data_IF_082707214191
#
_entry.id   IF_082707214191
#
_cell.length_a   1.000
_cell.length_b   1.000
_cell.length_c   1.000
_cell.angle_alpha   90.00
_cell.angle_beta   90.00
_cell.angle_gamma   90.00
#
_symmetry.space_group_name_H-M   'P 1'
#
loop_
_entity.id
_entity.type
_entity.pdbx_description
1 polymer ?
#
# COMPACT_ATOMS: atom_id res chain seq x y z
N UNK A 1 14.17 -0.29 -15.50
CA UNK A 1 13.15 -0.32 -15.30
C UNK A 1 12.14 -0.23 -14.38
N UNK A 2 11.63 0.81 -14.18
CA UNK A 2 10.65 1.20 -12.85
C UNK A 2 9.95 0.13 -12.41
N UNK A 3 9.75 -0.11 -11.35
CA UNK A 3 8.69 -0.93 -10.25
C UNK A 3 7.56 0.00 -10.30
N UNK A 4 5.92 -0.75 -10.13
CA UNK A 4 4.76 0.14 -10.17
C UNK A 4 4.29 -0.28 -8.92
N UNK A 5 3.82 1.02 -8.21
CA UNK A 5 2.87 1.09 -7.02
C UNK A 5 1.63 1.79 -7.06
N UNK A 6 0.85 0.90 -6.48
CA UNK A 6 -0.52 1.64 -6.56
C UNK A 6 -0.72 1.61 -5.00
N UNK A 7 -1.24 3.27 -5.00
CA UNK A 7 -1.97 4.22 -4.00
C UNK A 7 -3.52 3.78 -4.13
N UNK A 8 -4.11 3.41 -2.68
CA UNK A 8 -5.54 2.96 -2.61
C UNK A 8 -6.16 3.75 -1.64
N UNK A 9 -6.52 5.05 -1.43
CA UNK A 9 -7.55 6.10 -0.94
C UNK A 9 -8.40 7.03 -1.58
N UNK A 10 -9.58 6.85 -0.63
CA UNK A 10 -10.57 7.78 -1.53
C UNK A 10 -10.64 8.79 -1.15
N UNK A 11 -9.54 9.64 -0.84
CA UNK A 11 -9.13 11.14 -0.44
C UNK A 11 -8.06 11.25 -1.76
N UNK A 12 -8.99 12.46 -2.91
CA UNK A 12 -7.41 12.64 -3.94
C UNK A 12 -6.19 13.44 -3.51
N UNK A 13 -6.54 14.11 -2.19
CA UNK A 13 -5.34 14.70 -1.73
C UNK A 13 -4.37 14.21 -0.75
N UNK A 14 -4.98 12.88 -0.57
CA UNK A 14 -4.14 12.06 0.50
C UNK A 14 -3.12 11.37 -0.65
N UNK A 15 -3.71 10.60 -1.73
CA UNK A 15 -3.07 10.40 -2.99
C UNK A 15 -1.79 10.94 -3.35
N UNK A 16 -2.02 12.26 -3.67
CA UNK A 16 -1.34 13.04 -3.78
C UNK A 16 -0.14 13.36 -2.95
N UNK A 17 -0.66 13.43 -1.80
CA UNK A 17 0.22 13.47 -0.79
C UNK A 17 1.60 12.37 -0.79
N UNK A 18 1.05 11.15 -0.71
CA UNK A 18 1.61 9.99 -0.92
C UNK A 18 2.49 10.21 -2.59
N UNK A 19 1.96 9.83 -3.26
CA UNK A 19 2.92 10.56 -4.56
C UNK A 19 3.81 11.64 -4.70
N UNK A 20 3.62 12.33 -3.53
CA UNK A 20 4.70 13.52 -3.67
C UNK A 20 5.92 13.21 -3.03
N UNK A 21 5.64 12.13 -1.66
CA UNK A 21 6.66 11.44 -0.97
C UNK A 21 7.34 10.34 -1.91
N UNK A 22 6.42 9.65 -2.70
CA UNK A 22 7.35 8.58 -3.43
C UNK A 22 8.21 9.25 -4.76
N UNK A 23 7.70 10.44 -5.44
CA UNK A 23 8.46 11.46 -6.18
C UNK A 23 9.57 11.85 -5.67
N UNK A 24 9.78 12.06 -4.10
CA UNK A 24 11.41 12.17 -3.56
C UNK A 24 12.27 10.72 -3.70
N UNK A 25 11.69 9.88 -3.16
CA UNK A 25 11.95 8.29 -2.70
C UNK A 25 12.22 7.38 -3.81
N UNK A 26 11.20 7.17 -4.90
CA UNK A 26 11.68 6.75 -5.64
C UNK A 26 11.27 7.13 -7.29
N UNK A 27 11.85 7.69 -7.63
CA UNK A 27 11.19 9.01 -8.63
C UNK A 27 11.19 8.09 -10.05
N UNK A 28 11.93 6.95 -10.30
CA UNK A 28 11.87 6.38 -11.00
C UNK A 28 10.83 5.15 -11.33
N UNK A 29 9.41 4.89 -10.08
CA UNK A 29 8.42 4.00 -10.10
C UNK A 29 7.35 4.80 -10.92
N UNK A 30 6.31 3.95 -11.55
CA UNK A 30 5.42 4.08 -12.20
C UNK A 30 4.21 4.16 -11.02
N UNK A 31 3.69 4.90 -10.61
CA UNK A 31 2.67 5.49 -9.63
C UNK A 31 1.25 5.29 -10.57
N UNK A 32 0.27 4.50 -9.48
CA UNK A 32 -1.09 4.11 -10.06
C UNK A 32 -2.00 4.35 -8.66
N UNK A 33 -3.27 4.95 -9.08
CA UNK A 33 -4.17 5.31 -8.27
C UNK A 33 -5.46 4.82 -7.89
N UNK A 34 -6.02 4.46 -7.10
CA UNK A 34 -7.35 3.44 -6.93
C UNK A 34 -7.94 4.31 -5.66
N UNK A 35 -9.56 4.90 -5.49
CA UNK A 35 -10.36 5.35 -4.61
C UNK A 35 -11.02 4.10 -3.95
N UNK A 36 -11.24 2.88 -4.33
CA UNK A 36 -12.02 2.24 -3.76
C UNK A 36 -11.33 1.07 -3.62
N UNK A 37 -11.61 -0.16 -2.92
CA UNK A 37 -11.62 -1.72 -3.27
C UNK A 37 -11.74 -2.07 -4.64
N UNK A 38 -12.72 -1.63 -5.12
CA UNK A 38 -13.05 -2.41 -6.46
C UNK A 38 -12.37 -1.91 -7.86
N UNK A 39 -11.56 -0.40 -7.11
CA UNK A 39 -11.02 -0.24 -7.98
C UNK A 39 -9.30 -0.60 -8.12
N UNK A 40 -8.94 -1.30 -6.83
CA UNK A 40 -7.94 -1.56 -6.45
C UNK A 40 -7.52 -3.12 -7.01
N UNK A 41 -8.59 -3.83 -6.89
CA UNK A 41 -8.45 -5.10 -7.33
C UNK A 41 -8.78 -5.08 -8.68
N UNK A 42 -9.09 -4.12 -9.28
CA UNK A 42 -9.17 -4.21 -11.03
C UNK A 42 -7.88 -3.68 -11.52
N UNK A 43 -7.30 -2.71 -10.93
CA UNK A 43 -5.74 -2.26 -11.18
C UNK A 43 -4.62 -3.24 -11.14
N UNK A 44 -4.98 -4.08 -9.68
CA UNK A 44 -4.23 -4.99 -9.44
C UNK A 44 -4.16 -6.03 -10.85
N UNK A 45 -5.03 -6.73 -10.76
CA UNK A 45 -5.50 -7.71 -12.17
C UNK A 45 -4.86 -7.41 -13.42
N UNK A 46 -4.92 -5.47 -13.65
CA UNK A 46 -4.78 -5.20 -15.54
C UNK A 46 -2.93 -5.03 -15.10
N UNK A 47 -2.41 -4.11 -14.26
CA UNK A 47 -1.33 -3.56 -14.23
C UNK A 47 -0.27 -3.91 -13.30
N UNK A 48 -0.78 -5.03 -12.19
CA UNK A 48 0.22 -5.70 -12.22
C UNK A 48 1.27 -5.14 -11.48
N UNK A 49 0.82 -4.24 -10.11
CA UNK A 49 1.34 -3.61 -8.97
C UNK A 49 2.63 -4.32 -8.52
N UNK A 50 3.59 -4.12 -8.94
CA UNK A 50 4.86 -4.62 -7.44
C UNK A 50 4.74 -4.17 -5.98
N UNK A 51 3.74 -3.20 -5.79
CA UNK A 51 3.98 -3.13 -4.39
C UNK A 51 2.78 -2.03 -3.92
N UNK A 52 1.77 -2.03 -3.05
CA UNK A 52 0.62 -1.74 -3.19
C UNK A 52 0.32 -0.66 -1.31
N UNK A 53 -0.31 0.59 -1.62
CA UNK A 53 -0.49 1.13 -0.31
C UNK A 53 -1.69 1.38 0.07
N UNK A 54 -2.10 1.25 1.23
CA UNK A 54 -3.60 1.26 1.26
C UNK A 54 -4.06 1.88 2.30
N UNK A 55 -5.05 2.39 2.43
CA UNK A 55 -5.35 3.16 3.74
C UNK A 55 -6.82 3.13 4.29
N UNK A 56 -6.44 2.63 5.57
CA UNK A 56 -7.18 1.94 6.47
C UNK A 56 -9.02 2.13 6.30
N UNK A 57 -9.10 3.48 6.35
CA UNK A 57 -10.84 3.82 6.01
C UNK A 57 -10.94 4.19 4.78
N UNK A 58 -12.17 3.68 4.27
CA UNK A 58 -12.78 3.26 3.03
C UNK A 58 -13.77 3.14 2.90
N UNK A 59 -14.89 4.13 2.22
CA UNK A 59 -16.24 3.42 2.48
C UNK A 59 -16.20 1.93 2.12
N UNK A 60 -17.04 1.27 2.25
CA UNK A 60 -17.36 -0.46 1.72
C UNK A 60 -16.53 -1.18 2.26
N UNK A 61 -15.43 -1.32 1.72
CA UNK A 61 -14.68 -2.45 2.22
C UNK A 61 -12.94 -1.88 2.91
N UNK A 62 -12.94 -2.46 3.72
CA UNK A 62 -11.73 -1.53 4.93
C UNK A 62 -10.27 -2.31 4.57
N UNK A 63 -9.54 -1.40 4.39
CA UNK A 63 -8.54 -1.37 3.89
C UNK A 63 -7.54 -2.94 4.39
N UNK A 64 -8.10 -3.12 5.98
CA UNK A 64 -7.51 -5.11 6.11
C UNK A 64 -8.27 -6.08 5.66
N UNK A 65 -9.15 -5.94 4.57
CA UNK A 65 -10.29 -6.86 3.97
C UNK A 65 -9.58 -6.78 2.68
N UNK A 66 -9.65 -5.70 2.75
CA UNK A 66 -8.70 -5.73 1.15
C UNK A 66 -7.40 -5.96 1.13
N UNK A 67 -6.30 -6.28 2.25
CA UNK A 67 -5.15 -6.35 1.83
C UNK A 67 -5.06 -7.66 2.24
N UNK A 68 -6.27 -8.83 2.52
CA UNK A 68 -6.39 -10.22 3.28
C UNK A 68 -6.69 -10.43 1.99
N UNK A 69 -7.89 -9.80 1.44
CA UNK A 69 -7.84 -10.37 -0.24
C UNK A 69 -6.51 -10.78 -1.53
N UNK A 70 -6.08 -9.63 -1.39
CA UNK A 70 -4.93 -9.42 -2.64
C UNK A 70 -3.89 -9.88 -1.79
N UNK A 71 -3.45 -10.24 -0.50
CA UNK A 71 -2.55 -11.40 -0.47
C UNK A 71 -2.73 -12.59 -0.47
N UNK A 72 -4.21 -13.21 -0.34
CA UNK A 72 -4.58 -14.30 -0.80
C UNK A 72 -4.76 -14.52 -2.23
N UNK A 73 -4.83 -13.51 -3.25
CA UNK A 73 -4.68 -13.80 -4.92
C UNK A 73 -3.19 -13.61 -5.06
N UNK A 74 -2.60 -12.69 -4.48
CA UNK A 74 -1.25 -12.49 -4.21
C UNK A 74 -0.09 -12.57 -2.98
N UNK A 75 0.31 -14.01 -2.81
CA UNK A 75 1.05 -14.14 -1.80
C UNK A 75 2.41 -13.14 -1.56
N UNK A 76 3.21 -12.98 -2.94
CA UNK A 76 4.56 -12.78 -2.80
C UNK A 76 4.35 -11.05 -2.52
N UNK A 77 3.55 -10.22 -2.76
CA UNK A 77 3.08 -9.06 -3.11
C UNK A 77 3.17 -8.03 -1.46
N UNK A 78 4.33 -7.27 -1.66
CA UNK A 78 4.04 -6.27 -0.51
C UNK A 78 3.14 -5.33 -0.34
N UNK A 79 2.34 -5.24 0.42
CA UNK A 79 1.42 -4.24 1.03
C UNK A 79 1.24 -3.93 2.22
N UNK A 80 0.95 -2.04 2.52
CA UNK A 80 1.27 -1.45 3.24
C UNK A 80 -0.10 -0.64 3.85
N UNK A 81 -0.18 -0.98 5.06
CA UNK A 81 -1.81 -0.44 5.68
C UNK A 81 -1.32 1.20 5.73
N UNK A 82 -2.05 1.99 5.45
CA UNK A 82 -1.61 3.50 6.36
C UNK A 82 -2.95 3.89 6.89
N UNK A 83 -2.82 4.33 7.92
CA UNK A 83 -3.80 4.61 9.84
C UNK A 83 -3.59 5.49 10.40
N UNK A 84 -4.23 6.48 10.99
CA UNK A 84 -4.25 6.91 12.07
C UNK A 84 -3.99 6.03 13.52
N UNK A 85 -4.63 5.31 13.63
CA UNK A 85 -5.07 4.51 14.54
C UNK A 85 -4.11 3.49 14.47
N UNK A 86 -3.02 3.20 15.66
CA UNK A 86 -2.49 2.96 15.90
C UNK A 86 -2.78 2.08 17.31
N UNK A 87 -3.85 1.38 17.92
CA UNK A 87 -4.20 0.68 18.34
C UNK A 87 -3.56 -0.60 18.43
N UNK A 88 -3.36 -1.54 19.11
CA UNK A 88 -2.70 -2.70 18.83
C UNK A 88 -3.04 -3.49 18.24
N UNK A 89 -4.41 -3.66 18.40
CA UNK A 89 -5.72 -4.64 17.37
C UNK A 89 -5.28 -4.15 16.35
N UNK A 90 -5.24 -3.06 15.72
CA UNK A 90 -4.72 -2.74 14.03
C UNK A 90 -3.72 -3.44 14.02
N UNK A 91 -3.29 -2.70 14.25
CA UNK A 91 -1.41 -3.10 13.74
C UNK A 91 -1.34 -4.92 13.97
N UNK A 92 -2.05 -5.48 15.16
CA UNK A 92 -1.49 -7.03 15.25
C UNK A 92 -2.54 -7.85 13.91
N UNK A 93 -3.63 -6.63 13.52
CA UNK A 93 -4.92 -7.51 12.51
C UNK A 93 -4.15 -6.93 11.32
N UNK A 94 -3.19 -6.25 10.80
CA UNK A 94 -2.44 -5.91 9.83
C UNK A 94 -1.55 -6.72 9.78
N UNK A 95 -0.62 -7.31 10.27
CA UNK A 95 0.05 -7.82 10.10
C UNK A 95 -0.31 -9.95 10.07
N UNK A 96 -0.97 -9.87 10.60
CA UNK A 96 -1.56 -10.78 10.34
C UNK A 96 -2.55 -11.53 8.94
N UNK A 97 -2.78 -10.20 8.30
CA UNK A 97 -3.50 -10.09 6.68
C UNK A 97 -2.16 -10.27 6.22
N UNK A 98 -0.94 -10.08 6.43
CA UNK A 98 0.55 -10.22 5.51
C UNK A 98 0.75 -8.43 4.98
N UNK A 99 0.22 -7.93 5.81
CA UNK A 99 0.40 -6.35 5.42
C UNK A 99 1.58 -5.77 6.35
N UNK A 100 2.41 -5.11 5.93
CA UNK A 100 2.83 -3.78 7.00
C UNK A 100 2.11 -2.68 7.60
N UNK A 101 2.47 -2.25 8.36
CA UNK A 101 1.61 -0.84 9.42
C UNK A 101 2.27 0.20 8.91
N UNK A 102 2.01 1.32 8.23
CA UNK A 102 2.61 2.90 8.39
C UNK A 102 1.81 3.68 8.99
N UNK A 103 1.95 4.32 10.35
CA UNK A 103 1.16 5.60 10.91
C UNK A 103 0.66 6.84 10.21
N UNK A 104 0.24 7.59 9.88
CA UNK A 104 -0.37 8.75 9.38
C UNK A 104 0.26 9.82 10.65
N UNK A 105 0.67 10.75 10.38
CA UNK A 105 0.90 11.56 9.18
C UNK A 105 2.39 10.00 8.61
N UNK A 106 2.03 9.98 7.10
CA UNK A 106 3.34 9.04 6.78
C UNK A 106 4.35 9.95 6.67
N UNK A 107 5.89 9.65 6.65
CA UNK A 107 6.68 9.92 7.03
C UNK A 107 7.65 9.66 5.80
N UNK A 108 8.67 10.33 5.18
CA UNK A 108 9.38 9.71 4.18
C UNK A 108 10.23 8.69 4.80
N UNK A 109 10.91 8.50 6.24
CA UNK A 109 11.58 7.49 6.51
C UNK A 109 10.70 5.95 7.18
N UNK A 110 9.57 6.59 7.02
CA UNK A 110 8.46 4.84 7.12
C UNK A 110 8.47 4.35 6.10
N UNK A 111 8.05 5.60 4.99
CA UNK A 111 7.84 4.94 3.19
C UNK A 111 8.76 4.40 2.89
N UNK A 112 9.82 4.71 3.64
CA UNK A 112 11.01 4.43 2.54
C UNK A 112 11.97 3.08 3.56
N UNK A 113 11.43 3.09 4.63
CA UNK A 113 11.57 1.71 5.23
C UNK A 113 10.74 0.40 4.74
N UNK A 114 9.34 0.61 4.75
CA UNK A 114 8.72 0.15 3.75
C UNK A 114 9.29 -0.44 2.37
N UNK A 115 9.36 0.49 1.53
CA UNK A 115 10.13 0.43 0.32
C UNK A 115 11.24 -0.29 -0.23
N UNK A 116 12.33 0.07 1.16
CA UNK A 116 13.62 -0.96 1.07
C UNK A 116 13.15 -2.03 1.78
N UNK A 117 12.16 -2.48 2.71
CA UNK A 117 11.83 -3.92 2.35
C UNK A 117 10.99 -4.80 1.44
N UNK A 118 9.92 -3.88 0.86
CA UNK A 118 9.48 -4.39 -0.67
C UNK A 118 10.67 -5.12 -1.29
N UNK A 119 11.50 -4.12 -1.67
CA UNK A 119 12.57 -4.31 -2.89
C UNK A 119 13.47 -5.59 -2.59
N UNK A 120 13.91 -5.70 -1.46
CA UNK A 120 14.54 -6.68 -0.74
C UNK A 120 14.01 -7.68 -1.44
N UNK A 121 12.72 -7.78 -0.63
CA UNK A 121 11.13 -9.11 -0.78
C UNK A 121 10.96 -9.08 -1.88
N UNK A 122 11.16 -8.35 -3.13
CA UNK A 122 10.98 -8.52 -4.52
C UNK A 122 12.73 -9.08 -5.27
N UNK A 123 13.08 -8.37 -4.76
CA UNK A 123 14.98 -9.13 -5.35
C UNK A 123 15.10 -10.80 -4.86
N UNK A 124 14.60 -11.14 -3.61
CA UNK A 124 14.69 -12.43 -3.61
C UNK A 124 14.03 -13.77 -3.62
N UNK A 125 12.94 -13.40 -4.39
CA UNK A 125 12.33 -14.01 -5.17
C UNK A 125 12.57 -14.66 -6.30
#
# INVERSE_FOLDING_TARGET
>A
MGKKILIVDDSKLARMSVAKLLSGLRPGWTRLEAANADEALARTGAERPDVILLDFNMPGQSGLELAAALRASHPELPVAIISANIQVEIVERAREAGAAFLPKPLTEAALGEFLDAAEARLTAS
#
